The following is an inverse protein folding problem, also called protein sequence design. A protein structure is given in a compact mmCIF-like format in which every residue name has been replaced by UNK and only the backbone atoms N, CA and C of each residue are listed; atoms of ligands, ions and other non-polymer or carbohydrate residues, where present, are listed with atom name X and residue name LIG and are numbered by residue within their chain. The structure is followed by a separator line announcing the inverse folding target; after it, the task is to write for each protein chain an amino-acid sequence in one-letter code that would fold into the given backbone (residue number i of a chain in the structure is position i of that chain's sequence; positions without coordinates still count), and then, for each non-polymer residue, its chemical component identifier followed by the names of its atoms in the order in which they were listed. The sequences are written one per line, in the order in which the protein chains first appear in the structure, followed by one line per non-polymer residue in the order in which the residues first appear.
data_IF_834886730606
#
_entry.id   IF_834886730606
#
_cell.length_a   1.000
_cell.length_b   1.000
_cell.length_c   1.000
_cell.angle_alpha   90.00
_cell.angle_beta   90.00
_cell.angle_gamma   90.00
#
_symmetry.space_group_name_H-M   'P 1'
#
loop_
_entity.id
_entity.type
_entity.pdbx_description
1 polymer ?
#
# COMPACT_ATOMS: atom_id res chain seq x y z
N UNK A 1 16.16 3.84 -0.63
CA UNK A 1 14.73 4.90 -1.06
C UNK A 1 13.67 4.27 -0.38
N UNK A 2 13.43 2.67 -0.33
CA UNK A 2 12.13 2.56 0.83
C UNK A 2 12.37 2.46 1.78
N UNK A 3 13.37 2.52 2.49
CA UNK A 3 13.62 2.66 4.08
C UNK A 3 13.22 3.91 4.18
N UNK A 4 13.13 4.86 4.26
CA UNK A 4 13.11 6.12 4.24
C UNK A 4 11.86 6.93 4.37
N UNK A 5 10.94 6.12 3.29
CA UNK A 5 9.60 6.33 3.14
C UNK A 5 8.89 4.90 3.56
N UNK A 6 9.17 4.47 4.05
CA UNK A 6 8.21 3.45 4.75
C UNK A 6 7.96 3.39 6.41
N UNK A 7 6.74 3.22 6.72
CA UNK A 7 6.62 2.71 8.04
C UNK A 7 7.57 1.60 8.85
N UNK A 8 7.42 1.07 10.26
CA UNK A 8 8.00 0.37 10.80
C UNK A 8 8.11 -1.11 10.38
N UNK A 9 7.06 -1.25 9.80
CA UNK A 9 6.88 -2.77 9.50
C UNK A 9 7.36 -2.70 8.16
N UNK A 10 7.53 -2.11 7.22
CA UNK A 10 7.99 -1.65 5.71
C UNK A 10 7.33 -1.77 5.00
N UNK A 11 5.90 -1.82 5.26
CA UNK A 11 4.92 -1.70 4.01
C UNK A 11 4.03 -1.02 3.71
N UNK A 12 3.80 0.49 4.38
CA UNK A 12 3.12 1.12 3.91
C UNK A 12 4.64 2.23 3.43
N UNK A 13 3.59 3.14 2.79
CA UNK A 13 4.72 3.89 2.70
C UNK A 13 4.11 5.70 1.89
N UNK A 14 4.61 6.64 2.70
CA UNK A 14 5.07 8.25 2.08
C UNK A 14 5.07 8.46 0.90
N UNK A 15 4.55 9.30 0.41
CA UNK A 15 4.28 9.89 -1.30
C UNK A 15 6.02 10.38 -1.71
N UNK A 16 6.53 11.29 -0.38
CA UNK A 16 8.17 11.54 -0.69
C UNK A 16 8.27 11.66 1.00
N UNK A 17 9.67 12.13 1.60
CA UNK A 17 10.54 12.01 2.62
C UNK A 17 9.88 13.31 3.17
N UNK A 18 9.91 13.18 4.51
CA UNK A 18 9.53 14.40 5.45
C UNK A 18 7.73 14.38 5.94
N UNK A 19 7.00 13.77 5.19
CA UNK A 19 6.02 13.63 5.06
C UNK A 19 4.95 12.86 6.30
N UNK A 20 6.03 12.26 7.16
CA UNK A 20 5.67 11.53 8.74
C UNK A 20 4.85 12.57 9.67
N UNK A 21 5.48 13.85 9.38
CA UNK A 21 4.61 14.45 10.38
C UNK A 21 3.27 15.27 10.06
N UNK A 22 3.12 15.15 8.68
CA UNK A 22 1.83 16.13 8.21
C UNK A 22 0.72 15.09 7.30
N UNK A 23 1.20 14.13 7.37
CA UNK A 23 -0.18 13.36 6.43
C UNK A 23 0.39 11.56 6.97
N UNK A 24 -0.88 10.84 6.57
CA UNK A 24 -0.54 9.23 6.89
C UNK A 24 0.04 8.96 5.72
N UNK A 25 0.25 7.63 5.44
CA UNK A 25 1.00 6.73 4.69
C UNK A 25 -0.43 6.81 3.27
N UNK A 26 0.14 6.48 2.45
CA UNK A 26 -0.49 6.23 0.95
C UNK A 26 -1.39 4.82 0.47
N UNK A 27 -2.04 4.60 0.52
CA UNK A 27 -2.11 3.15 0.23
C UNK A 27 -2.06 2.71 -1.13
N UNK A 28 -2.24 3.51 -2.24
CA UNK A 28 -1.88 3.21 -3.46
C UNK A 28 -0.51 3.27 -3.73
N UNK A 29 0.47 4.00 -3.17
CA UNK A 29 1.89 3.66 -3.21
C UNK A 29 2.19 2.59 -2.55
N UNK A 30 1.91 2.02 -1.68
CA UNK A 30 2.05 0.63 -1.32
C UNK A 30 1.64 -0.30 -2.38
N UNK A 31 0.55 -0.23 -2.94
CA UNK A 31 0.03 -1.38 -3.56
C UNK A 31 1.10 -1.08 -5.12
N UNK A 32 1.57 -0.04 -5.34
CA UNK A 32 2.32 0.10 -6.72
C UNK A 32 4.04 -0.79 -6.08
N UNK A 33 4.18 -0.74 -4.82
CA UNK A 33 5.41 -1.28 -4.58
C UNK A 33 5.35 -3.03 -4.80
N UNK A 34 4.18 -3.31 -4.35
CA UNK A 34 3.86 -4.60 -5.34
C UNK A 34 3.66 -5.14 -6.63
N UNK A 35 3.43 -3.95 -7.32
CA UNK A 35 3.42 -3.70 -8.88
C UNK A 35 4.72 -3.83 -8.99
N UNK A 36 5.68 -3.24 -8.46
CA UNK A 36 7.21 -3.18 -8.66
C UNK A 36 7.76 -4.33 -8.54
N UNK A 37 7.73 -5.08 -7.41
CA UNK A 37 7.93 -6.22 -7.17
C UNK A 37 7.32 -7.39 -8.07
N UNK A 38 6.62 -7.06 -8.26
CA UNK A 38 6.12 -8.07 -9.39
C UNK A 38 6.55 -8.52 -10.60
N UNK A 39 6.38 -7.02 -11.08
CA UNK A 39 7.29 -6.68 -12.72
C UNK A 39 8.85 -7.23 -12.84
N UNK A 40 9.42 -6.81 -11.45
CA UNK A 40 10.96 -7.20 -11.01
C UNK A 40 11.42 -8.66 -10.82
N UNK A 41 10.09 -9.64 -10.94
CA UNK A 41 9.88 -11.05 -10.40
C UNK A 41 10.81 -11.02 -9.32
N UNK A 42 10.70 -10.26 -8.10
CA UNK A 42 10.98 -10.37 -7.05
C UNK A 42 9.64 -10.87 -6.17
N UNK A 43 8.93 -12.21 -6.66
CA UNK A 43 7.72 -12.87 -6.37
C UNK A 43 7.47 -13.57 -5.22
N UNK A 44 8.37 -13.11 -4.48
CA UNK A 44 8.44 -13.70 -2.60
C UNK A 44 7.57 -12.15 -2.06
N UNK A 45 8.01 -11.40 -2.29
CA UNK A 45 8.37 -10.23 -1.42
C UNK A 45 7.04 -9.50 -2.24
N UNK A 46 7.04 -9.53 -3.65
CA UNK A 46 5.54 -9.45 -3.75
C UNK A 46 4.12 -9.50 -3.26
N UNK A 47 4.15 -11.13 -3.13
CA UNK A 47 2.92 -11.93 -2.78
C UNK A 47 3.05 -11.68 -1.02
N UNK A 48 4.52 -11.47 -0.34
CA UNK A 48 4.49 -11.12 0.92
C UNK A 48 3.81 -9.72 1.39
N UNK A 49 3.80 -8.86 0.68
CA UNK A 49 3.57 -6.99 0.72
C UNK A 49 2.18 -7.13 0.80
N UNK A 50 2.14 -8.00 -0.88
CA UNK A 50 0.24 -7.86 -1.16
C UNK A 50 -0.71 -8.64 0.03
N UNK A 51 -0.63 -9.60 0.70
CA UNK A 51 -0.91 -10.93 1.84
C UNK A 51 -1.15 -9.36 2.71
N UNK A 52 -0.02 -8.44 3.54
CA UNK A 52 0.20 -7.79 4.42
C UNK A 52 -0.70 -6.54 3.84
N UNK A 53 -0.56 -5.76 2.69
CA UNK A 53 -1.95 -4.89 2.73
C UNK A 53 -3.16 -5.65 3.03
N UNK A 54 -3.58 -5.98 2.13
CA UNK A 54 -4.88 -6.52 1.83
C UNK A 54 -5.63 -7.26 3.26
N UNK A 55 -5.04 -7.81 4.15
CA UNK A 55 -5.13 -7.96 5.79
C UNK A 55 -5.20 -6.48 6.79
N UNK A 56 -4.73 -5.80 5.99
CA UNK A 56 -4.75 -4.48 6.82
C UNK A 56 -5.46 -3.54 6.68
N UNK A 57 -5.60 -3.15 5.29
CA UNK A 57 -5.82 -1.69 5.16
C UNK A 57 -7.06 -1.61 4.39
N UNK A 58 -8.07 -2.76 4.51
CA UNK A 58 -9.58 -2.33 4.43
C UNK A 58 -10.43 -2.75 5.01
N UNK A 59 -11.41 -2.40 5.21
CA UNK A 59 -12.71 -2.51 5.62
C UNK A 59 -13.35 -3.91 5.84
N UNK A 60 -14.48 -3.98 6.45
CA UNK A 60 -14.95 -5.59 6.39
C UNK A 60 -15.81 -5.39 5.11
N UNK A 61 -16.05 -4.60 4.27
CA UNK A 61 -16.55 -4.52 2.90
C UNK A 61 -15.60 -5.08 1.92
N UNK A 62 -14.06 -4.68 1.74
CA UNK A 62 -13.44 -4.13 0.93
C UNK A 62 -12.36 -3.27 0.14
N UNK A 63 -13.13 -2.31 0.87
CA UNK A 63 -13.27 -0.79 1.12
C UNK A 63 -12.13 -0.10 1.63
N UNK A 64 -11.45 -0.06 0.72
CA UNK A 64 -9.69 1.00 1.06
C UNK A 64 -10.28 3.09 1.26
N UNK A 65 -9.15 3.43 2.05
CA UNK A 65 -8.93 4.73 1.82
C UNK A 65 -8.26 5.45 1.31
N UNK A 66 -7.86 6.58 0.83
CA UNK A 66 -6.81 6.79 0.38
C UNK A 66 -5.56 6.79 0.96
N UNK A 67 -5.66 6.92 2.11
CA UNK A 67 -4.52 7.50 3.50
C UNK A 67 -4.60 5.97 4.66
N UNK A 68 -3.41 5.90 5.25
CA UNK A 68 -3.64 5.22 6.29
C UNK A 68 -2.70 5.47 7.72
N UNK A 69 -2.90 5.67 8.68
CA UNK A 69 -2.08 6.15 9.64
C UNK A 69 -1.64 4.77 10.45
N UNK A 70 -0.48 4.49 10.11
CA UNK A 70 0.38 3.67 10.75
C UNK A 70 0.04 3.24 12.04
N UNK A 71 0.14 4.30 12.70
CA UNK A 71 0.38 4.50 14.74
C UNK A 71 -1.00 4.47 15.11
N UNK A 72 -2.15 4.47 14.37
CA UNK A 72 -3.52 4.43 15.37
C UNK A 72 -4.01 3.07 14.23
N UNK A 73 -3.13 2.82 13.40
CA UNK A 73 -3.72 1.62 12.61
C UNK A 73 -5.23 2.04 12.15
N UNK A 74 -5.59 3.11 11.15
CA UNK A 74 -6.89 3.70 10.74
C UNK A 74 -7.09 4.20 9.06
N UNK A 75 -8.07 4.11 8.94
CA UNK A 75 -8.07 4.92 7.85
C UNK A 75 -8.29 6.27 7.50
N UNK A 76 -7.43 7.23 6.95
CA UNK A 76 -7.88 8.39 6.46
C UNK A 76 -7.98 9.64 5.00
N UNK A 77 -8.60 10.63 5.13
CA UNK A 77 -8.84 10.92 3.99
C UNK A 77 -10.59 10.36 2.86
N UNK A 78 -9.90 10.62 2.18
CA UNK A 78 -10.94 10.11 1.14
C UNK A 78 -11.54 8.42 1.14
N UNK A 79 -12.92 8.13 0.91
CA UNK A 79 -13.19 7.04 1.41
C UNK A 79 -14.85 6.53 1.13
N UNK A 80 -15.19 5.30 0.09
CA UNK A 80 -13.76 4.80 -0.40
C UNK A 80 -13.16 5.40 -1.33
N UNK A 81 -12.02 5.21 -1.83
CA UNK A 81 -10.76 6.09 -2.71
C UNK A 81 -10.43 5.31 -4.27
N UNK A 82 -10.32 5.72 -5.02
CA UNK A 82 -10.91 4.98 -6.39
C UNK A 82 -9.34 4.54 -6.57
N UNK A 83 -8.63 5.79 -6.57
CA UNK A 83 -6.90 5.47 -6.88
C UNK A 83 -6.62 4.05 -6.09
N UNK A 84 -6.70 4.16 -4.58
CA UNK A 84 -6.37 2.74 -3.78
C UNK A 84 -6.96 1.96 -4.49
N UNK A 85 -8.06 1.50 -5.15
CA UNK A 85 -9.06 0.08 -5.80
C UNK A 85 -8.07 -0.28 -7.06
N UNK A 86 -7.47 0.86 -7.88
CA UNK A 86 -6.78 0.97 -9.09
C UNK A 86 -5.15 0.49 -8.94
N UNK A 87 -4.63 1.05 -7.45
CA UNK A 87 -3.24 0.31 -7.29
C UNK A 87 -3.80 -1.01 -7.22
N UNK A 88 -4.79 -1.41 -6.07
CA UNK A 88 -4.92 -2.63 -5.59
C UNK A 88 -5.06 -3.96 -6.93
N UNK A 89 -5.49 -3.14 -8.31
CA UNK A 89 -6.26 -4.29 -9.58
C UNK A 89 -4.75 -4.20 -9.85
N UNK A 90 -3.79 -2.85 -10.42
CA UNK A 90 -2.69 -3.49 -10.84
C UNK A 90 -1.48 -4.64 -9.92
N UNK A 91 -1.50 -4.20 -8.69
CA UNK A 91 -0.45 -4.90 -7.93
C UNK A 91 -1.39 -6.57 -7.74
N UNK A 92 -2.57 -7.06 -8.21
CA UNK A 92 -3.03 -8.13 -8.27
C UNK A 92 -2.73 -8.88 -9.85
N UNK A 93 -2.40 -8.23 -10.47
CA UNK A 93 -2.32 -8.69 -12.00
C UNK A 93 -0.63 -9.14 -11.85
N UNK A 94 0.46 -7.64 -11.10
CA UNK A 94 1.32 -8.02 -11.46
C UNK A 94 1.54 -9.48 -10.68
N UNK A 95 0.96 -10.14 -9.68
CA UNK A 95 1.03 -11.09 -8.72
C UNK A 95 0.92 -12.19 -9.28
N UNK A 96 -0.18 -12.24 -9.98
CA UNK A 96 -0.30 -13.45 -10.62
C UNK A 96 0.14 -14.06 -12.00
N UNK A 97 1.01 -12.72 -12.62
CA UNK A 97 2.01 -13.06 -13.28
C UNK A 97 1.45 -13.15 -14.84
N UNK A 98 0.49 -11.25 -14.92
CA UNK A 98 0.04 -11.27 -16.33
C UNK A 98 1.07 -10.07 -17.04
#
# INVERSE_FOLDING_TARGET
MRRELTDESGDLLWRYSGMQDCEGTFISCAFWMVEAYGLLGETEEANRLFGALLARVQNDLGLMPEMWNPQANGGLGNTPQGLSHLALVHAANAVDGE
#
